data_IF_455754762190
#
_entry.id   IF_455754762190
#
_cell.length_a   1.000
_cell.length_b   1.000
_cell.length_c   1.000
_cell.angle_alpha   90.00
_cell.angle_beta   90.00
_cell.angle_gamma   90.00
#
_symmetry.space_group_name_H-M   'P 1'
#
loop_
_entity.id
_entity.type
_entity.pdbx_description
1 polymer ?
#
# COMPACT_ATOMS: atom_id res chain seq x y z
N UNK A 1 -27.84 6.86 1.50
CA UNK A 1 -27.85 8.25 1.82
C UNK A 1 -26.77 8.06 3.01
N UNK A 2 -25.78 9.18 2.87
CA UNK A 2 -24.16 8.91 3.53
C UNK A 2 -24.70 9.27 4.90
N UNK A 3 -23.29 9.96 5.40
CA UNK A 3 -23.63 10.76 6.72
C UNK A 3 -23.79 11.85 6.53
N UNK A 4 -23.66 12.63 4.84
CA UNK A 4 -23.36 13.57 4.81
C UNK A 4 -24.88 14.10 4.14
N UNK A 5 -26.21 12.91 4.31
CA UNK A 5 -27.38 13.11 3.58
C UNK A 5 -27.56 12.95 1.51
N UNK A 6 -26.21 12.55 1.64
CA UNK A 6 -26.45 12.83 -0.27
C UNK A 6 -26.49 10.78 -0.48
N UNK A 7 -27.08 10.73 -1.66
CA UNK A 7 -27.42 9.61 -2.50
C UNK A 7 -26.56 9.22 -3.52
N UNK A 8 -25.93 8.25 -3.07
CA UNK A 8 -24.80 7.81 -3.83
C UNK A 8 -25.64 6.41 -4.96
N UNK A 9 -25.20 6.47 -6.22
CA UNK A 9 -25.45 5.26 -7.17
C UNK A 9 -24.56 4.32 -6.74
N UNK A 10 -25.30 2.95 -7.77
CA UNK A 10 -24.40 1.54 -7.19
C UNK A 10 -22.59 1.54 -7.32
N UNK A 11 -22.65 2.23 -8.93
CA UNK A 11 -21.61 2.02 -9.04
C UNK A 11 -21.09 2.99 -8.18
N UNK A 12 -21.39 4.50 -8.29
CA UNK A 12 -20.62 5.27 -7.32
C UNK A 12 -19.74 4.31 -5.74
N UNK A 13 -20.68 3.81 -5.50
CA UNK A 13 -20.13 2.95 -4.10
C UNK A 13 -19.43 1.55 -4.63
N UNK A 14 -19.42 1.41 -5.89
CA UNK A 14 -18.34 0.59 -5.98
C UNK A 14 -17.09 0.61 -6.22
N UNK A 15 -16.91 2.31 -7.40
CA UNK A 15 -15.77 2.60 -6.99
C UNK A 15 -14.92 2.98 -5.99
N UNK A 16 -15.87 3.43 -4.57
CA UNK A 16 -15.29 3.72 -3.40
C UNK A 16 -14.67 2.26 -2.53
N UNK A 17 -15.59 1.00 -3.11
CA UNK A 17 -15.21 -0.19 -2.49
C UNK A 17 -14.12 -0.66 -2.83
N UNK A 18 -13.91 -0.39 -4.34
CA UNK A 18 -12.64 -0.78 -4.76
C UNK A 18 -11.38 -0.32 -4.87
N UNK A 19 -11.75 1.07 -4.46
CA UNK A 19 -10.31 2.50 -4.00
C UNK A 19 -10.10 2.30 -2.43
N UNK A 20 -11.14 1.26 -1.66
CA UNK A 20 -10.98 0.92 -0.21
C UNK A 20 -10.06 -0.48 -0.46
N UNK A 21 -10.65 -1.14 -1.40
CA UNK A 21 -9.68 -2.84 -1.63
C UNK A 21 -7.75 -2.64 -2.36
N UNK A 22 -7.83 -0.79 -2.75
CA UNK A 22 -6.53 -0.60 -3.31
C UNK A 22 -5.54 0.04 -2.50
N UNK A 23 -6.43 0.79 -1.16
CA UNK A 23 -5.44 1.34 -0.02
C UNK A 23 -5.74 0.32 1.46
N UNK A 24 -6.02 -0.59 0.83
CA UNK A 24 -5.98 -1.87 1.92
C UNK A 24 -4.57 -2.50 1.77
N UNK A 25 -4.15 -2.54 0.17
CA UNK A 25 -3.44 -3.44 -0.16
C UNK A 25 -2.26 -2.21 -0.12
N UNK A 26 -2.21 -1.06 -0.36
CA UNK A 26 -0.93 -0.04 0.01
C UNK A 26 -0.89 0.13 1.43
N UNK A 27 -1.39 -0.18 2.12
CA UNK A 27 -1.20 -0.41 3.84
C UNK A 27 -0.49 -1.38 4.01
N UNK A 28 -0.84 -2.47 3.43
CA UNK A 28 0.02 -4.14 3.86
C UNK A 28 1.32 -3.61 3.31
N UNK A 29 1.55 -3.05 1.99
CA UNK A 29 2.67 -3.15 1.49
C UNK A 29 3.88 -1.92 2.93
N UNK A 30 2.99 -1.29 2.74
CA UNK A 30 3.71 -0.01 3.97
C UNK A 30 3.96 -0.92 5.61
N UNK A 31 3.27 -1.62 6.27
CA UNK A 31 3.96 -2.27 6.94
C UNK A 31 4.66 -3.24 7.20
N UNK A 32 4.77 -3.80 5.66
CA UNK A 32 5.67 -5.20 5.30
C UNK A 32 7.06 -4.17 5.60
N UNK A 33 7.38 -2.81 4.72
CA UNK A 33 8.62 -2.15 5.03
C UNK A 33 8.96 -2.41 6.55
N UNK A 34 8.36 -2.56 7.47
CA UNK A 34 8.35 -2.68 9.03
C UNK A 34 8.66 -4.12 9.32
N UNK A 35 7.57 -4.61 9.18
CA UNK A 35 7.94 -5.96 9.97
C UNK A 35 9.44 -6.89 8.69
N UNK A 36 9.65 -6.30 7.50
CA UNK A 36 11.32 -7.19 7.13
C UNK A 36 12.28 -6.42 7.65
N UNK A 37 12.31 -5.30 8.66
CA UNK A 37 13.14 -4.42 8.65
C UNK A 37 13.42 -5.39 10.38
N UNK A 38 12.33 -5.51 11.14
CA UNK A 38 12.35 -6.47 12.36
C UNK A 38 12.65 -7.23 12.15
N UNK A 39 11.94 -8.56 11.25
CA UNK A 39 12.72 -9.80 10.82
C UNK A 39 14.13 -9.78 10.69
N UNK A 40 15.01 -8.60 10.21
CA UNK A 40 16.21 -9.01 9.77
C UNK A 40 16.66 -9.37 10.69
N UNK A 41 16.36 -8.77 11.80
CA UNK A 41 17.25 -8.80 13.38
C UNK A 41 16.34 -9.77 14.49
N UNK A 42 16.89 -10.82 14.85
CA UNK A 42 16.33 -11.27 15.47
C UNK A 42 16.68 -11.17 17.15
N UNK A 43 17.96 -10.32 17.49
CA UNK A 43 18.36 -10.61 18.80
C UNK A 43 19.29 -8.83 18.91
N UNK A 44 19.63 -8.55 18.04
CA UNK A 44 20.75 -7.41 17.50
C UNK A 44 19.95 -6.13 17.41
N UNK A 45 20.36 -4.94 17.75
CA UNK A 45 19.62 -3.86 17.42
C UNK A 45 19.95 -3.03 15.57
N UNK A 46 18.31 -2.84 14.98
CA UNK A 46 19.05 -2.61 13.19
C UNK A 46 20.12 -1.34 13.37
N UNK A 47 19.88 -0.84 14.58
CA UNK A 47 21.45 0.34 14.83
C UNK A 47 22.86 -0.15 14.67
N UNK A 48 22.33 -1.18 15.69
CA UNK A 48 24.23 -1.94 15.58
C UNK A 48 24.81 -2.84 14.57
N UNK A 49 23.58 -3.93 14.08
CA UNK A 49 23.86 -4.32 12.83
C UNK A 49 23.46 -3.71 11.20
N UNK A 50 23.01 -2.59 11.41
CA UNK A 50 23.08 -1.64 10.33
C UNK A 50 21.86 -2.38 8.89
N UNK A 51 21.68 -1.31 7.86
CA UNK A 51 21.14 -2.30 6.26
C UNK A 51 22.32 -2.43 5.53
N UNK A 52 23.10 -3.09 5.93
CA UNK A 52 24.20 -3.85 4.80
C UNK A 52 24.15 -4.47 4.07
N UNK A 53 22.29 -5.22 3.89
CA UNK A 53 21.93 -6.20 3.02
C UNK A 53 21.16 -5.49 1.77
N UNK A 54 22.15 -5.63 0.39
CA UNK A 54 21.62 -5.04 -0.69
C UNK A 54 20.34 -5.53 -1.29
N UNK A 55 20.52 -6.93 -1.52
CA UNK A 55 19.12 -7.70 -1.87
C UNK A 55 17.93 -7.31 -0.99
N UNK A 56 18.24 -7.37 0.11
CA UNK A 56 17.39 -6.67 1.41
C UNK A 56 16.85 -5.22 0.70
N UNK A 57 17.14 -4.26 0.78
CA UNK A 57 16.89 -3.03 0.50
C UNK A 57 16.64 -2.79 -1.17
N UNK A 58 16.92 -3.69 -2.04
CA UNK A 58 16.19 -3.91 -3.79
C UNK A 58 14.80 -4.71 -3.44
N UNK A 59 14.71 -5.62 -2.44
CA UNK A 59 13.72 -5.89 -2.68
C UNK A 59 11.96 -5.40 -1.61
N UNK A 60 12.80 -4.23 -0.82
CA UNK A 60 11.64 -3.05 -0.49
C UNK A 60 11.33 -2.06 -1.49
N UNK A 61 12.53 -1.73 -2.36
CA UNK A 61 12.45 -0.51 -3.76
C UNK A 61 11.82 -1.63 -4.85
N UNK A 62 11.16 -3.13 -4.86
CA UNK A 62 10.84 -3.26 -6.10
C UNK A 62 9.52 -3.38 -5.66
N UNK A 63 9.23 -3.92 -4.29
CA UNK A 63 7.69 -3.82 -3.71
C UNK A 63 6.82 -2.91 -3.88
N UNK A 64 8.00 -1.65 -3.63
CA UNK A 64 6.70 -0.57 -3.20
C UNK A 64 6.76 0.11 -5.01
N UNK A 65 7.58 0.07 -6.02
CA UNK A 65 7.49 0.02 -7.04
C UNK A 65 6.01 -0.61 -7.50
N UNK A 66 6.64 -2.15 -7.40
CA UNK A 66 5.33 -2.65 -7.70
C UNK A 66 3.85 -2.42 -7.56
N UNK A 67 3.96 -1.99 -6.22
CA UNK A 67 2.86 -1.67 -5.68
C UNK A 67 1.87 0.19 -6.39
N UNK A 68 2.79 0.65 -6.41
CA UNK A 68 2.83 1.48 -7.28
C UNK A 68 2.21 1.68 -8.54
N UNK A 69 3.01 1.02 -9.10
CA UNK A 69 2.50 0.36 -10.93
C UNK A 69 1.44 -0.01 -10.63
N UNK A 70 0.93 -1.34 -9.98
CA UNK A 70 -0.34 -2.05 -9.58
C UNK A 70 -1.56 -0.91 -9.41
N UNK A 71 -1.08 0.70 -8.56
CA UNK A 71 -2.39 1.41 -8.35
C UNK A 71 -2.44 2.12 -9.53
N UNK A 72 -1.22 2.75 -9.99
CA UNK A 72 -1.56 3.78 -11.00
C UNK A 72 -1.29 3.87 -12.50
N UNK A 73 -0.98 2.41 -13.14
CA UNK A 73 -1.15 2.15 -14.08
C UNK A 73 -2.37 2.08 -14.86
N UNK A 74 -2.74 2.66 -16.21
CA UNK A 74 -4.01 2.51 -16.85
C UNK A 74 -4.13 1.08 -17.24
N UNK A 75 -5.37 0.67 -16.70
CA UNK A 75 -6.48 -0.87 -17.43
C UNK A 75 -6.18 -1.83 -16.19
N UNK A 76 -5.26 -1.29 -14.77
CA UNK A 76 -5.23 -1.95 -13.32
C UNK A 76 -6.84 -1.82 -13.26
N UNK A 77 -7.46 -0.50 -13.47
CA UNK A 77 -8.91 -0.72 -12.61
C UNK A 77 -9.63 -1.89 -13.37
N UNK A 78 -9.53 -2.53 -14.52
CA UNK A 78 -10.34 -3.23 -15.71
C UNK A 78 -9.69 -5.05 -14.86
N UNK A 79 -8.73 -4.82 -15.07
CA UNK A 79 -7.75 -5.78 -14.75
C UNK A 79 -7.67 -6.43 -13.07
N UNK A 80 -7.83 -5.67 -12.53
CA UNK A 80 -7.24 -5.89 -10.78
C UNK A 80 -8.51 -5.32 -9.85
N UNK A 81 -8.87 -4.54 -10.75
CA UNK A 81 -10.32 -3.66 -10.28
C UNK A 81 -9.19 -2.71 -9.04
N UNK A 82 -8.46 -1.97 -9.69
CA UNK A 82 -7.64 -0.92 -8.80
C UNK A 82 -7.49 0.63 -8.88
N UNK A 83 -7.49 1.16 -8.31
CA UNK A 83 -8.38 2.29 -8.41
C UNK A 83 -7.14 3.67 -8.22
N UNK A 84 -6.88 4.51 -8.76
CA UNK A 84 -5.56 5.46 -7.86
C UNK A 84 -5.74 5.59 -7.03
N UNK A 85 -4.96 5.35 -6.04
CA UNK A 85 -5.63 6.42 -4.88
C UNK A 85 -5.10 8.05 -4.67
N UNK A 86 -5.30 9.05 -3.63
CA UNK A 86 -4.77 10.08 -3.64
C UNK A 86 -3.53 10.00 -2.82
N UNK A 87 -2.81 10.73 -2.80
CA UNK A 87 -1.23 10.57 -1.88
C UNK A 87 -1.70 10.48 -0.36
N UNK A 88 -2.53 11.47 0.51
CA UNK A 88 -2.52 11.20 1.72
C UNK A 88 -2.82 9.69 2.09
N UNK A 89 -3.39 8.94 1.35
CA UNK A 89 -4.04 7.47 1.49
C UNK A 89 -2.48 6.38 1.85
N UNK A 90 -1.64 6.73 1.33
CA UNK A 90 -0.17 5.86 1.38
C UNK A 90 -0.04 6.49 2.86
N UNK A 91 -0.27 7.09 3.26
CA UNK A 91 0.50 7.64 4.78
C UNK A 91 -0.79 7.17 5.77
N UNK A 92 -1.98 6.84 5.27
CA UNK A 92 -2.84 6.05 6.79
C UNK A 92 -2.35 4.66 7.24
N UNK A 93 -1.49 4.24 7.00
CA UNK A 93 -0.96 2.60 7.40
C UNK A 93 0.89 2.97 7.92
N UNK A 94 1.12 4.74 7.73
CA UNK A 94 2.26 4.55 8.16
C UNK A 94 1.92 4.99 10.24
N UNK A 95 2.92 4.43 11.06
CA UNK A 95 3.19 4.41 12.22
C UNK A 95 3.10 5.75 12.73
#
# INVERSE_FOLDING_TARGET
>A
EDRYGQQWTYEQRKIVEFTCHTAFFASIVVVQWADLIICKTRRNSVFQQGMRNKILIFGLFEETALAAFLSYCPGMDVALRMYPLKPNWWFCAFP
#
